data_IF_782675269746
#
_entry.id   IF_782675269746
#
_cell.length_a   1.000
_cell.length_b   1.000
_cell.length_c   1.000
_cell.angle_alpha   90.00
_cell.angle_beta   90.00
_cell.angle_gamma   90.00
#
_symmetry.space_group_name_H-M   'P 1'
#
loop_
_entity.id
_entity.type
_entity.pdbx_description
1 polymer ?
#
# COMPACT_ATOMS: atom_id res chain seq x y z
N UNK A 1 3.84 -9.83 16.05
CA UNK A 1 3.66 -9.21 14.74
C UNK A 1 2.46 -8.68 14.71
N UNK A 2 1.67 -7.92 13.29
CA UNK A 2 0.78 -7.05 13.36
C UNK A 2 0.77 -6.69 11.62
N UNK A 3 -0.55 -7.11 10.89
CA UNK A 3 -0.80 -6.67 9.69
C UNK A 3 -1.26 -5.32 9.70
N UNK A 4 -0.81 -4.34 8.88
CA UNK A 4 -1.58 -2.99 8.59
C UNK A 4 -2.09 -3.32 7.09
N UNK A 5 -3.42 -2.91 6.75
CA UNK A 5 -4.04 -3.10 5.21
C UNK A 5 -3.95 -1.49 5.04
N UNK A 6 -3.31 -1.04 3.52
CA UNK A 6 -3.31 -0.19 3.91
C UNK A 6 -3.89 0.69 2.31
N UNK A 7 -5.13 1.50 2.34
CA UNK A 7 -5.96 1.68 0.70
C UNK A 7 -7.28 3.01 1.58
N UNK A 8 -8.17 2.67 0.29
CA UNK A 8 -9.69 3.07 1.02
C UNK A 8 -10.73 2.50 0.73
N UNK A 9 -11.66 2.90 1.72
CA UNK A 9 -12.62 1.56 1.87
C UNK A 9 -13.47 1.01 0.51
N UNK A 10 -13.80 2.44 -0.60
CA UNK A 10 -14.13 2.17 -1.47
C UNK A 10 -13.99 1.76 -3.05
N UNK A 11 -13.01 0.52 -2.95
CA UNK A 11 -12.54 -0.51 -3.74
C UNK A 11 -12.57 -1.53 -3.49
N UNK A 12 -12.96 -2.32 -4.88
CA UNK A 12 -13.43 -4.13 -4.82
C UNK A 12 -11.87 -4.91 -4.67
N UNK A 13 -10.92 -4.76 -4.56
CA UNK A 13 -9.78 -5.55 -4.44
C UNK A 13 -9.61 -5.20 -2.87
N UNK A 14 -10.01 -4.32 -1.98
CA UNK A 14 -9.49 -3.23 -0.68
C UNK A 14 -10.82 -4.74 0.33
N UNK A 15 -11.97 -4.53 -0.93
CA UNK A 15 -13.18 -5.65 -0.06
C UNK A 15 -12.56 -7.24 -0.04
N UNK A 16 -12.06 -7.52 -1.62
CA UNK A 16 -11.68 -9.26 -0.92
C UNK A 16 -10.49 -9.01 -0.26
N UNK A 17 -9.98 -8.39 0.09
CA UNK A 17 -8.51 -8.39 1.11
C UNK A 17 -9.27 -8.94 1.97
N UNK A 18 -10.14 -7.19 2.76
CA UNK A 18 -10.60 -7.30 4.11
C UNK A 18 -11.68 -8.55 4.12
N UNK A 19 -12.18 -9.54 3.06
CA UNK A 19 -12.83 -10.61 2.93
C UNK A 19 -12.14 -12.02 3.60
N UNK A 20 -11.42 -11.90 2.81
CA UNK A 20 -10.09 -12.86 3.05
C UNK A 20 -9.75 -12.97 4.38
N UNK A 21 -9.17 -12.17 4.52
CA UNK A 21 -8.50 -11.95 6.42
C UNK A 21 -9.65 -12.26 7.41
N UNK A 22 -10.45 -11.72 7.49
CA UNK A 22 -12.18 -12.06 8.21
C UNK A 22 -11.75 -13.14 8.23
N UNK A 23 -11.99 -14.19 6.86
CA UNK A 23 -12.54 -15.37 6.58
C UNK A 23 -11.34 -16.56 7.45
N UNK A 24 -10.36 -15.96 7.39
CA UNK A 24 -9.13 -16.51 7.68
C UNK A 24 -8.87 -16.14 9.01
N UNK A 25 -9.55 -15.31 9.90
CA UNK A 25 -9.06 -15.17 11.51
C UNK A 25 -7.87 -14.51 11.41
N UNK A 26 -7.52 -13.77 10.93
CA UNK A 26 -6.10 -13.02 10.42
C UNK A 26 -6.89 -11.55 11.13
N UNK A 27 -5.53 -11.38 12.39
CA UNK A 27 -5.98 -9.77 12.73
C UNK A 27 -5.23 -8.70 11.79
N UNK A 28 -5.94 -7.96 11.17
CA UNK A 28 -5.21 -6.47 11.01
C UNK A 28 -5.98 -5.07 11.73
N UNK A 29 -4.95 -4.35 10.78
CA UNK A 29 -5.64 -3.30 11.12
C UNK A 29 -5.59 -2.43 9.81
N UNK A 30 -6.44 -1.36 9.89
CA UNK A 30 -6.79 -0.35 8.15
C UNK A 30 -6.67 0.63 8.55
N UNK A 31 -5.32 0.97 7.36
CA UNK A 31 -5.17 2.29 7.22
C UNK A 31 -5.66 3.42 6.27
N UNK A 32 -6.84 4.46 6.11
CA UNK A 32 -7.02 4.97 4.98
C UNK A 32 -6.19 6.13 5.01
N UNK A 33 -5.37 5.68 3.51
CA UNK A 33 -4.88 6.89 2.84
C UNK A 33 -5.71 8.29 2.53
N UNK A 34 -7.05 8.24 2.62
CA UNK A 34 -7.74 9.72 2.57
C UNK A 34 -7.76 10.23 3.91
N UNK A 35 -7.42 9.27 5.08
CA UNK A 35 -7.74 10.18 6.45
C UNK A 35 -6.45 10.46 7.23
N UNK A 36 -5.84 9.32 7.40
CA UNK A 36 -4.20 9.79 7.62
C UNK A 36 -3.63 9.12 6.90
N UNK A 37 -2.47 10.16 7.09
CA UNK A 37 -1.50 10.23 6.08
C UNK A 37 0.03 9.18 6.55
N UNK A 38 0.60 8.69 5.55
CA UNK A 38 1.68 7.85 5.26
C UNK A 38 2.86 8.88 5.38
N UNK A 39 3.67 8.85 6.45
CA UNK A 39 4.99 9.57 6.46
C UNK A 39 6.01 9.02 5.50
N UNK A 40 7.21 9.71 5.55
CA UNK A 40 8.27 9.27 4.77
C UNK A 40 9.18 8.36 5.45
N UNK A 41 9.12 8.10 6.71
CA UNK A 41 10.21 7.40 7.45
C UNK A 41 9.72 5.89 6.99
N UNK A 42 8.15 6.07 7.07
CA UNK A 42 6.87 4.96 6.62
C UNK A 42 7.38 4.28 5.43
N UNK A 43 7.54 5.29 4.30
CA UNK A 43 7.50 4.81 3.18
C UNK A 43 8.82 4.18 2.96
N UNK A 44 9.65 4.73 2.90
CA UNK A 44 11.64 4.32 3.03
C UNK A 44 10.69 3.05 3.35
N UNK A 45 10.59 2.52 4.50
CA UNK A 45 10.89 1.36 5.36
C UNK A 45 10.03 0.47 4.31
N UNK A 46 8.67 0.81 3.99
CA UNK A 46 7.99 -0.11 3.05
C UNK A 46 9.08 -0.23 1.43
N UNK A 47 9.62 1.27 1.27
CA UNK A 47 10.60 0.41 -0.41
C UNK A 47 11.87 -0.08 0.33
N UNK A 48 12.34 -0.69 1.51
CA UNK A 48 13.10 -1.48 1.62
C UNK A 48 12.68 -3.10 1.60
N UNK A 49 11.33 -3.44 1.63
CA UNK A 49 10.83 -4.40 1.47
C UNK A 49 10.04 -4.61 -0.04
N UNK A 50 9.42 -3.63 -0.62
CA UNK A 50 8.96 -3.49 -2.17
C UNK A 50 9.48 -2.48 -3.05
N UNK A 51 9.97 -2.89 -3.91
CA UNK A 51 10.23 -1.83 -5.30
C UNK A 51 9.18 -0.96 -5.04
N UNK A 52 9.94 0.51 -5.61
CA UNK A 52 8.39 1.73 -5.98
C UNK A 52 8.00 1.18 -7.32
N UNK A 53 8.38 0.61 -8.03
CA UNK A 53 7.70 0.41 -9.24
C UNK A 53 6.74 -1.14 -9.19
N UNK A 54 6.96 -2.07 -8.32
CA UNK A 54 5.79 -2.60 -7.39
C UNK A 54 4.68 -1.72 -7.00
N UNK A 55 5.08 -0.83 -6.31
CA UNK A 55 4.18 -0.38 -5.08
C UNK A 55 3.18 0.37 -6.12
N UNK A 56 3.21 0.97 -7.10
CA UNK A 56 2.95 1.99 -8.75
C UNK A 56 1.29 1.59 -8.69
N UNK A 57 0.69 2.23 -9.12
CA UNK A 57 -0.53 1.72 -10.19
C UNK A 57 -0.17 2.40 -11.15
N UNK A 58 0.70 2.11 -12.14
CA UNK A 58 0.61 2.59 -13.55
C UNK A 58 -0.30 2.73 -14.54
N UNK A 59 -1.31 1.59 -14.35
CA UNK A 59 -2.63 1.75 -14.77
C UNK A 59 -3.63 3.06 -14.92
N UNK A 60 -3.26 3.22 -13.16
CA UNK A 60 -4.57 4.38 -12.81
C UNK A 60 -4.96 5.61 -13.18
N UNK A 61 -5.18 6.27 -12.61
CA UNK A 61 -5.67 7.41 -13.36
C UNK A 61 -5.14 8.37 -12.66
N UNK A 62 -4.76 8.56 -11.24
CA UNK A 62 -3.65 9.52 -10.32
C UNK A 62 -1.93 9.21 -11.39
N UNK A 63 -1.86 8.06 -11.64
CA UNK A 63 -0.44 8.09 -12.59
C UNK A 63 -0.30 8.70 -14.15
N UNK A 64 -1.96 8.23 -14.68
CA UNK A 64 -2.20 9.02 -16.12
C UNK A 64 -1.74 10.83 -15.95
N UNK A 65 -2.69 11.52 -14.74
CA UNK A 65 -2.65 12.23 -14.49
C UNK A 65 -0.96 12.92 -14.09
N UNK A 66 -0.52 12.58 -13.29
CA UNK A 66 0.41 12.79 -13.23
C UNK A 66 1.99 13.32 -14.40
N UNK A 67 2.11 12.12 -15.12
CA UNK A 67 2.19 12.59 -16.60
C UNK A 67 1.92 13.34 -16.85
N UNK A 68 0.64 14.03 -17.48
CA UNK A 68 -0.05 14.76 -18.28
C UNK A 68 0.40 16.26 -17.60
N UNK A 69 0.86 15.93 -16.31
CA UNK A 69 1.27 17.00 -15.59
C UNK A 69 2.55 17.54 -15.98
N UNK A 70 3.58 16.58 -16.33
CA UNK A 70 4.79 16.62 -17.07
C UNK A 70 5.71 16.20 -15.85
N UNK A 71 5.15 14.86 -15.10
CA UNK A 71 6.33 14.29 -13.62
C UNK A 71 6.78 13.27 -14.30
N UNK A 72 7.94 13.20 -14.82
CA UNK A 72 8.67 12.48 -15.34
C UNK A 72 9.42 11.17 -14.63
N UNK A 73 9.54 11.40 -13.50
CA UNK A 73 9.90 10.46 -12.40
C UNK A 73 9.23 10.22 -11.21
N UNK A 74 8.54 8.79 -10.58
CA UNK A 74 7.82 8.89 -9.55
C UNK A 74 8.67 8.56 -8.47
N UNK A 75 8.68 9.64 -7.68
CA UNK A 75 9.66 9.49 -6.62
C UNK A 75 8.80 9.53 -5.20
N UNK A 76 9.82 8.61 -3.74
CA UNK A 76 8.62 8.95 -2.97
C UNK A 76 7.46 10.37 -2.35
N UNK A 77 8.65 11.31 -2.51
CA UNK A 77 7.55 12.77 -2.78
C UNK A 77 6.68 13.14 -3.21
N UNK A 78 6.53 12.37 -4.76
CA UNK A 78 5.74 12.50 -5.42
C UNK A 78 4.28 11.90 -4.94
N UNK A 79 4.85 10.58 -4.51
CA UNK A 79 3.92 9.61 -3.65
C UNK A 79 3.36 9.98 -2.53
N UNK A 80 4.00 10.59 -1.83
CA UNK A 80 3.38 11.13 -0.22
C UNK A 80 2.51 12.40 -0.67
N UNK A 81 2.57 13.27 -1.88
CA UNK A 81 1.61 14.26 -2.68
C UNK A 81 0.37 13.65 -2.79
N UNK A 82 0.48 12.18 -3.53
CA UNK A 82 -0.21 11.52 -4.15
C UNK A 82 -0.93 10.07 -3.72
N UNK A 83 -1.31 9.68 -2.38
CA UNK A 83 -0.94 8.57 -2.28
C UNK A 83 -2.01 7.46 -3.23
N UNK A 84 -2.91 7.95 -3.82
CA UNK A 84 -4.02 7.41 -4.89
C UNK A 84 -3.09 6.61 -5.76
N UNK A 85 -1.50 7.26 -5.65
CA UNK A 85 -1.18 6.42 -6.54
C UNK A 85 -0.41 4.69 -6.39
N UNK A 86 -0.38 4.98 -5.29
CA UNK A 86 -0.14 3.32 -5.09
C UNK A 86 -1.47 2.41 -5.23
N UNK A 87 -1.08 1.09 -5.48
CA UNK A 87 -1.99 -0.17 -5.34
C UNK A 87 -2.11 -0.66 -3.91
N UNK A 88 -3.52 -0.93 -4.42
CA UNK A 88 -3.96 -1.28 -3.24
C UNK A 88 -4.58 -2.63 -3.59
N UNK A 89 -4.88 -3.16 -2.41
CA UNK A 89 -4.48 -3.52 -1.31
C UNK A 89 -3.02 -3.20 -1.26
N UNK A 90 -2.28 -2.22 -0.43
CA UNK A 90 -0.81 -2.72 0.84
C UNK A 90 -1.29 -2.78 1.35
N UNK A 91 -0.19 -4.37 1.47
CA UNK A 91 -0.62 -5.26 2.65
C UNK A 91 1.26 -5.25 3.57
N UNK A 92 1.13 -4.73 5.12
CA UNK A 92 2.74 -4.85 5.29
C UNK A 92 2.19 -5.44 6.89
N UNK A 93 3.42 -5.99 6.92
CA UNK A 93 3.55 -6.86 8.66
C UNK A 93 4.59 -5.97 9.56
N UNK A 94 4.36 -5.85 10.32
CA UNK A 94 5.99 -5.15 11.60
C UNK A 94 5.35 -6.25 12.23
N UNK A 95 6.75 -6.37 13.23
CA UNK A 95 7.50 -6.95 14.19
C UNK A 95 7.58 -6.28 15.18
N UNK A 96 7.48 -5.90 16.36
CA UNK A 96 7.98 -4.56 17.43
C UNK A 96 7.98 -3.25 16.87
N UNK A 97 7.02 -3.50 16.00
CA UNK A 97 7.05 -2.06 15.61
C UNK A 97 7.34 -1.00 14.30
N UNK A 98 8.11 -2.62 13.94
CA UNK A 98 9.71 -2.69 12.66
C UNK A 98 8.86 -3.30 11.64
N UNK A 99 8.55 -2.37 10.60
CA UNK A 99 7.98 -3.01 8.91
C UNK A 99 9.35 -4.49 8.71
N UNK A 100 8.76 -5.75 8.54
CA UNK A 100 9.05 -6.74 7.84
C UNK A 100 9.05 -7.31 6.77
N UNK A 101 7.86 -6.70 6.16
CA UNK A 101 7.65 -7.39 4.94
C UNK A 101 6.21 -6.29 4.53
N UNK A 102 6.40 -5.98 2.52
CA UNK A 102 5.45 -5.56 1.89
C UNK A 102 5.01 -6.39 0.69
N UNK A 103 4.03 -6.06 0.64
CA UNK A 103 3.05 -6.63 -0.70
C UNK A 103 2.14 -5.79 -1.15
N UNK A 104 1.76 -5.85 -2.62
CA UNK A 104 0.36 -5.22 -3.29
C UNK A 104 -0.60 -5.89 -3.82
N UNK A 105 -2.01 -6.28 -3.18
CA UNK A 105 -2.63 -7.21 -3.60
C UNK A 105 -2.74 -8.94 -2.46
N UNK A 106 -3.34 -9.75 -2.81
CA UNK A 106 -3.53 -10.42 -1.71
C UNK A 106 -2.68 -11.88 -2.49
N UNK A 107 -1.49 -11.67 -3.73
CA UNK A 107 -1.11 -13.22 -4.15
C UNK A 107 0.00 -13.40 -3.77
N UNK A 108 0.74 -12.70 -2.48
CA UNK A 108 1.86 -13.30 -1.63
C UNK A 108 0.98 -12.98 -0.37
N UNK A 109 -0.05 -12.92 0.31
CA UNK A 109 -0.15 -12.84 1.56
C UNK A 109 0.33 -13.95 2.69
N UNK A 110 0.20 -14.87 1.80
CA UNK A 110 0.83 -15.88 2.72
C UNK A 110 2.58 -15.61 3.07
N UNK A 111 2.83 -15.06 2.17
CA UNK A 111 4.45 -14.48 2.54
C UNK A 111 4.95 -13.49 3.57
N UNK A 112 3.47 -12.89 3.94
CA UNK A 112 3.44 -11.93 5.48
C UNK A 112 3.24 -12.81 6.18
N UNK A 113 2.51 -13.22 6.49
CA UNK A 113 2.54 -14.42 7.79
C UNK A 113 3.63 -15.06 7.94
#
# INVERSE_FOLDING_TARGET
MELIVYGIKNCNSMKKAFTFLDENDIAYRFHDFKKERLDLESLKAILECISLEKLINTKGTTYKKLKEQGIKDITPEVVLQNLSVIKRPLIVSYDNGVIQKATTGLQHLEELL
#
